data_IF_622740870902
#
_entry.id   IF_622740870902
#
_cell.length_a   1.000
_cell.length_b   1.000
_cell.length_c   1.000
_cell.angle_alpha   90.00
_cell.angle_beta   90.00
_cell.angle_gamma   90.00
#
_symmetry.space_group_name_H-M   'P 1'
#
loop_
_entity.id
_entity.type
_entity.pdbx_description
1 polymer ?
#
# COMPACT_ATOMS: atom_id res chain seq x y z
N UNK A 1 84.87 -37.47 -0.82
CA UNK A 1 83.41 -36.38 -1.86
C UNK A 1 82.29 -37.32 -2.37
N UNK A 2 81.49 -37.04 -0.96
CA UNK A 2 80.04 -37.28 -1.19
C UNK A 2 79.38 -35.90 -1.94
N UNK A 3 78.43 -36.10 -2.97
CA UNK A 3 77.99 -35.34 -3.64
C UNK A 3 76.44 -35.68 -2.85
N UNK A 4 75.87 -34.72 -2.12
CA UNK A 4 74.78 -34.28 -1.58
C UNK A 4 73.54 -33.97 -3.23
N UNK A 5 72.49 -34.89 -3.10
CA UNK A 5 71.40 -34.72 -3.96
C UNK A 5 70.19 -34.36 -3.53
N UNK A 6 69.93 -33.02 -3.45
CA UNK A 6 68.73 -32.14 -3.49
C UNK A 6 67.27 -32.44 -4.42
N UNK A 7 66.48 -33.57 -3.23
CA UNK A 7 65.32 -33.61 -4.20
C UNK A 7 64.11 -32.42 -3.65
N UNK A 8 63.74 -31.89 -4.57
CA UNK A 8 63.12 -31.03 -4.44
C UNK A 8 61.69 -31.94 -4.89
N UNK A 9 61.21 -31.38 -3.54
CA UNK A 9 59.14 -32.01 -3.63
C UNK A 9 58.70 -31.10 -3.92
N UNK A 10 58.17 -30.92 -5.50
CA UNK A 10 56.94 -29.88 -5.65
C UNK A 10 55.72 -30.28 -5.32
N UNK A 11 55.25 -29.68 -4.27
CA UNK A 11 53.65 -29.88 -3.91
C UNK A 11 52.65 -29.11 -4.48
N UNK A 12 52.02 -29.83 -5.64
CA UNK A 12 51.03 -28.98 -6.54
C UNK A 12 49.82 -29.06 -5.17
N UNK A 13 49.30 -28.20 -5.39
CA UNK A 13 48.09 -27.58 -4.80
C UNK A 13 46.69 -27.79 -5.55
N UNK A 14 46.44 -28.38 -5.81
CA UNK A 14 45.03 -28.24 -6.69
C UNK A 14 43.70 -27.39 -5.90
N UNK A 15 43.88 -26.26 -6.33
CA UNK A 15 42.56 -25.29 -5.93
C UNK A 15 41.77 -25.95 -6.72
N UNK A 16 40.80 -26.33 -6.47
CA UNK A 16 39.18 -26.83 -6.33
C UNK A 16 38.88 -25.73 -6.33
N UNK A 17 38.53 -24.71 -7.44
CA UNK A 17 37.67 -23.92 -7.63
C UNK A 17 36.01 -24.29 -7.94
N UNK A 18 35.43 -24.39 -6.67
CA UNK A 18 33.98 -24.37 -6.14
C UNK A 18 33.52 -23.36 -7.09
N UNK A 19 32.99 -23.56 -8.28
CA UNK A 19 31.97 -22.84 -8.92
C UNK A 19 30.72 -22.39 -7.84
N UNK A 20 30.57 -21.11 -7.52
CA UNK A 20 29.61 -21.05 -6.58
C UNK A 20 28.53 -20.31 -7.55
N UNK A 21 27.94 -21.19 -8.15
CA UNK A 21 26.73 -20.98 -8.75
C UNK A 21 25.76 -19.74 -7.96
N UNK A 22 26.21 -18.77 -8.00
CA UNK A 22 25.40 -17.25 -7.98
C UNK A 22 24.15 -17.83 -8.48
N UNK A 23 23.10 -18.42 -8.44
CA UNK A 23 21.77 -18.24 -8.94
C UNK A 23 21.18 -16.98 -8.78
N UNK A 24 22.02 -16.38 -9.98
CA UNK A 24 21.07 -14.69 -10.49
C UNK A 24 19.24 -15.27 -10.76
N UNK A 25 18.84 -15.27 -9.58
CA UNK A 25 17.46 -15.58 -9.68
C UNK A 25 16.61 -14.51 -10.94
N UNK A 26 16.47 -16.07 -11.99
CA UNK A 26 15.94 -15.36 -13.05
C UNK A 26 14.29 -15.21 -12.86
N UNK A 27 14.55 -13.72 -12.67
CA UNK A 27 13.22 -12.70 -12.58
C UNK A 27 12.40 -12.86 -14.01
N UNK A 28 12.60 -14.03 -15.18
CA UNK A 28 11.61 -13.79 -16.20
C UNK A 28 10.68 -14.78 -16.93
N UNK A 29 10.10 -15.28 -15.20
CA UNK A 29 8.55 -16.24 -15.57
C UNK A 29 7.95 -15.28 -14.39
N UNK A 30 7.41 -14.36 -14.54
CA UNK A 30 6.18 -13.94 -14.21
C UNK A 30 4.65 -14.35 -14.47
N UNK A 31 4.41 -14.84 -14.50
CA UNK A 31 2.71 -15.03 -15.08
C UNK A 31 2.44 -13.82 -14.54
N UNK A 32 1.74 -12.80 -15.52
CA UNK A 32 0.89 -12.08 -14.98
C UNK A 32 -0.58 -12.52 -14.83
N UNK A 33 -1.35 -12.34 -13.49
CA UNK A 33 -2.33 -13.08 -13.26
C UNK A 33 -3.62 -11.58 -14.08
N UNK A 34 -4.64 -12.26 -14.44
CA UNK A 34 -5.68 -12.03 -15.20
C UNK A 34 -7.05 -11.38 -14.09
N UNK A 35 -7.98 -10.80 -14.71
CA UNK A 35 -9.46 -10.37 -13.35
C UNK A 35 -9.65 -12.13 -13.68
N UNK A 36 -9.72 -12.94 -14.77
CA UNK A 36 -10.06 -14.21 -15.10
C UNK A 36 -9.71 -15.10 -14.18
N UNK A 37 -8.55 -14.82 -13.31
CA UNK A 37 -7.77 -16.02 -12.79
C UNK A 37 -8.32 -15.85 -11.37
N UNK A 38 -9.15 -14.99 -11.14
CA UNK A 38 -9.73 -14.63 -9.75
C UNK A 38 -11.13 -14.56 -9.41
N UNK A 39 -11.65 -14.89 -8.26
CA UNK A 39 -13.01 -14.55 -7.90
C UNK A 39 -12.98 -14.17 -7.23
N UNK A 40 -14.48 -13.34 -7.59
CA UNK A 40 -14.78 -12.56 -6.37
C UNK A 40 -15.01 -13.31 -4.57
N UNK A 41 -14.83 -12.26 -3.56
CA UNK A 41 -14.26 -12.87 -2.53
C UNK A 41 -14.79 -11.88 -1.31
N UNK A 42 -15.76 -12.14 -0.69
CA UNK A 42 -16.63 -13.24 -0.49
C UNK A 42 -17.98 -13.04 -1.83
N UNK A 43 -18.08 -14.22 -2.27
CA UNK A 43 -19.22 -14.46 -3.41
C UNK A 43 -20.19 -13.61 -3.85
N UNK A 44 -21.08 -13.24 -2.37
CA UNK A 44 -22.23 -12.80 -1.86
C UNK A 44 -22.08 -11.10 -1.89
N UNK A 45 -20.98 -10.41 -2.61
CA UNK A 45 -20.82 -8.81 -2.83
C UNK A 45 -20.85 -7.77 -0.86
N UNK A 46 -20.96 -8.93 -0.13
CA UNK A 46 -21.30 -8.36 1.44
C UNK A 46 -20.58 -7.26 2.22
N UNK A 47 -19.24 -6.26 1.15
CA UNK A 47 -18.41 -5.40 1.70
C UNK A 47 -18.81 -4.14 1.24
N UNK A 48 -18.31 -3.14 1.86
CA UNK A 48 -18.88 -1.43 1.97
C UNK A 48 -17.63 -0.82 1.27
N UNK A 49 -16.83 -0.51 0.41
CA UNK A 49 -15.63 0.36 -0.11
C UNK A 49 -14.72 -0.46 0.69
N UNK A 50 -14.34 -1.61 -0.02
CA UNK A 50 -13.05 -2.44 1.06
C UNK A 50 -11.62 -1.92 0.46
N UNK A 51 -11.24 -1.21 0.58
CA UNK A 51 -9.97 -0.42 0.01
C UNK A 51 -9.02 -1.00 0.16
N UNK A 52 -8.74 -1.08 1.78
CA UNK A 52 -7.53 -2.08 2.22
C UNK A 52 -7.36 -3.33 3.18
N UNK A 53 -6.60 -3.63 3.54
CA UNK A 53 -7.03 -4.89 4.46
C UNK A 53 -5.81 -5.49 4.87
N UNK A 54 -5.77 -6.27 5.57
CA UNK A 54 -4.48 -7.32 6.26
C UNK A 54 -4.95 -8.72 5.97
N UNK A 55 -4.10 -9.37 6.07
CA UNK A 55 -4.12 -10.78 6.25
C UNK A 55 -3.16 -11.45 7.13
N UNK A 56 -4.43 -12.14 8.47
CA UNK A 56 -3.98 -12.48 9.80
C UNK A 56 -3.67 -14.41 9.59
N UNK A 57 -2.67 -14.22 10.49
CA UNK A 57 -1.98 -15.41 10.49
C UNK A 57 -2.59 -17.09 10.78
N UNK A 58 -4.15 -16.66 11.03
CA UNK A 58 -5.01 -17.68 10.82
C UNK A 58 -5.95 -18.10 9.62
N UNK A 59 -5.44 -17.21 8.75
CA UNK A 59 -6.34 -17.08 7.45
C UNK A 59 -6.78 -15.88 7.25
N UNK A 60 -7.95 -15.34 7.87
CA UNK A 60 -9.11 -14.57 8.10
C UNK A 60 -8.51 -13.10 7.83
N UNK A 61 -9.49 -12.16 6.73
CA UNK A 61 -8.93 -10.95 6.17
C UNK A 61 -9.77 -10.28 7.70
N UNK A 62 -9.00 -8.89 7.76
CA UNK A 62 -9.32 -7.46 8.46
C UNK A 62 -9.56 -6.52 7.39
N UNK A 63 -10.46 -5.93 6.73
CA UNK A 63 -10.77 -5.15 5.40
C UNK A 63 -11.38 -3.39 6.24
N UNK A 64 -11.05 -2.61 4.94
CA UNK A 64 -11.84 -1.46 5.50
C UNK A 64 -13.18 -1.69 5.08
N UNK A 65 -14.11 -1.19 5.98
CA UNK A 65 -15.64 -1.36 5.54
C UNK A 65 -16.22 0.19 6.11
N UNK A 66 -16.77 1.01 4.81
CA UNK A 66 -17.42 2.31 5.28
C UNK A 66 -18.91 1.84 6.47
N UNK A 67 -19.02 1.30 6.27
CA UNK A 67 -20.60 0.59 7.44
C UNK A 67 -19.93 0.63 9.07
N UNK A 68 -18.92 0.08 8.62
CA UNK A 68 -18.25 -0.51 10.48
C UNK A 68 -17.26 -0.24 10.65
N UNK A 69 -16.61 1.04 9.80
CA UNK A 69 -15.30 1.02 9.87
C UNK A 69 -14.27 -0.16 9.84
N UNK A 70 -14.21 -1.36 10.27
CA UNK A 70 -13.55 -2.73 9.64
C UNK A 70 -14.49 -3.84 9.39
N UNK A 71 -14.47 -4.87 8.84
CA UNK A 71 -15.19 -5.87 8.51
C UNK A 71 -13.81 -7.35 8.25
N UNK A 72 -14.41 -7.74 9.17
CA UNK A 72 -13.20 -9.33 9.66
C UNK A 72 -14.33 -10.34 8.16
N UNK A 73 -13.58 -11.00 7.54
CA UNK A 73 -13.66 -12.15 6.69
C UNK A 73 -13.12 -12.96 7.03
N UNK A 74 -13.92 -14.61 7.09
CA UNK A 74 -13.40 -15.78 7.80
C UNK A 74 -13.06 -16.48 5.74
N UNK A 75 -12.31 -17.30 6.67
CA UNK A 75 -11.28 -18.15 5.53
C UNK A 75 -12.71 -18.68 4.19
N UNK A 76 -13.80 -18.81 5.27
CA UNK A 76 -15.37 -19.75 4.10
C UNK A 76 -16.00 -18.09 3.62
N UNK A 77 -15.23 -16.86 3.96
CA UNK A 77 -16.20 -16.05 3.00
C UNK A 77 -17.19 -15.54 4.51
N UNK A 78 -17.60 -15.75 5.47
CA UNK A 78 -18.56 -15.39 6.44
C UNK A 78 -17.84 -13.55 6.41
N UNK A 79 -18.37 -12.59 6.93
CA UNK A 79 -18.42 -11.22 6.94
C UNK A 79 -19.09 -11.27 8.44
N UNK A 80 -18.20 -10.53 9.03
CA UNK A 80 -18.84 -9.97 10.40
C UNK A 80 -18.03 -8.49 10.49
N UNK A 81 -18.68 -7.35 11.38
CA UNK A 81 -17.85 -6.15 12.19
C UNK A 81 -16.95 -6.60 12.85
N UNK A 82 -15.88 -5.87 12.58
CA UNK A 82 -15.15 -6.19 13.63
C UNK A 82 -14.56 -4.25 14.41
N UNK A 83 -13.83 -4.64 15.24
CA UNK A 83 -13.46 -3.25 16.16
C UNK A 83 -14.91 -2.91 16.70
N UNK A 84 -14.40 -1.88 17.76
CA UNK A 84 -15.22 -0.88 18.60
C UNK A 84 -15.62 0.31 18.32
N UNK A 85 -15.22 0.38 16.79
CA UNK A 85 -15.57 1.88 16.19
C UNK A 85 -17.18 2.31 16.84
N UNK A 86 -18.19 2.04 16.57
CA UNK A 86 -19.84 2.27 16.93
C UNK A 86 -19.63 2.91 18.91
N UNK A 87 -18.87 2.39 19.47
CA UNK A 87 -18.29 2.81 20.64
C UNK A 87 -17.75 4.38 20.87
N UNK A 88 -16.65 4.69 19.79
CA UNK A 88 -16.07 5.81 19.44
C UNK A 88 -17.07 6.94 18.47
N UNK A 89 -18.10 6.39 18.38
CA UNK A 89 -19.13 7.11 17.57
C UNK A 89 -18.66 7.91 15.97
N UNK A 90 -18.33 6.42 15.47
CA UNK A 90 -18.14 5.86 14.46
C UNK A 90 -19.36 5.75 13.25
N UNK A 91 -19.73 6.57 12.51
CA UNK A 91 -21.00 6.36 11.72
C UNK A 91 -20.92 6.72 10.09
N UNK A 92 -21.41 6.13 9.24
CA UNK A 92 -21.25 6.37 7.73
C UNK A 92 -22.44 6.77 7.56
N UNK A 93 -23.00 8.23 7.40
CA UNK A 93 -24.83 8.11 6.76
C UNK A 93 -24.75 9.84 5.92
N UNK A 94 -24.33 9.12 4.81
CA UNK A 94 -23.82 10.68 3.61
C UNK A 94 -25.26 11.11 3.61
N UNK A 95 -25.78 12.66 3.81
CA UNK A 95 -24.54 13.43 3.09
C UNK A 95 -24.16 14.23 4.89
N UNK A 96 -25.21 13.40 5.92
CA UNK A 96 -24.76 14.60 7.07
C UNK A 96 -23.46 13.66 8.05
N UNK A 97 -23.02 12.40 8.11
CA UNK A 97 -21.95 12.33 8.24
C UNK A 97 -20.89 10.87 7.16
N UNK A 98 -19.94 11.82 7.09
CA UNK A 98 -19.21 10.84 6.06
C UNK A 98 -17.84 10.33 6.12
N UNK A 99 -17.91 8.93 6.38
CA UNK A 99 -16.75 8.29 7.06
C UNK A 99 -16.20 7.42 5.65
N UNK A 100 -14.55 7.02 5.96
CA UNK A 100 -14.31 6.03 4.51
C UNK A 100 -12.42 5.65 5.19
N UNK A 101 -12.94 4.80 6.09
CA UNK A 101 -12.06 3.94 6.08
C UNK A 101 -11.28 3.67 4.96
N UNK A 102 -9.54 3.90 4.86
CA UNK A 102 -8.78 3.92 4.41
C UNK A 102 -7.13 3.09 4.30
N UNK A 103 -6.06 3.60 4.08
CA UNK A 103 -4.95 2.33 4.48
C UNK A 103 -5.27 1.57 6.41
N UNK A 104 -5.38 -0.28 6.07
CA UNK A 104 -5.17 -0.66 6.96
C UNK A 104 -4.25 -1.47 7.19
N UNK A 105 -3.18 -1.12 8.30
CA UNK A 105 -1.95 -1.33 8.11
C UNK A 105 -1.91 -2.71 10.07
N UNK A 106 -1.12 -3.82 9.98
CA UNK A 106 -0.96 -4.27 10.75
C UNK A 106 0.54 -3.05 11.59
N UNK A 107 0.65 -3.55 12.66
CA UNK A 107 1.93 -2.90 13.78
C UNK A 107 2.94 -3.71 13.63
N UNK A 108 4.30 -3.79 13.30
CA UNK A 108 5.15 -4.56 13.87
C UNK A 108 5.23 -5.81 14.51
N UNK A 109 4.97 -5.37 15.78
CA UNK A 109 4.52 -6.81 16.75
C UNK A 109 3.05 -7.48 16.31
N UNK A 110 2.56 -7.16 14.80
CA UNK A 110 0.94 -7.77 14.82
C UNK A 110 -0.15 -7.74 15.48
N UNK A 111 0.20 -7.37 17.03
CA UNK A 111 -1.27 -6.99 17.78
C UNK A 111 -2.25 -6.44 17.55
N UNK A 112 -1.82 -4.83 16.82
CA UNK A 112 -2.79 -3.92 16.75
C UNK A 112 -3.36 -4.06 15.16
N UNK A 113 -4.48 -3.07 14.69
CA UNK A 113 -4.56 -2.73 13.45
C UNK A 113 -4.29 -0.96 13.34
N UNK A 114 -3.87 -0.48 12.37
CA UNK A 114 -3.87 0.86 12.57
C UNK A 114 -5.01 1.12 11.14
N UNK A 115 -6.01 2.12 11.66
CA UNK A 115 -6.41 2.25 10.70
C UNK A 115 -6.47 3.94 10.14
N UNK A 116 -6.70 4.55 9.37
CA UNK A 116 -6.94 5.56 8.53
C UNK A 116 -8.23 6.25 8.37
N UNK A 117 -8.77 6.99 8.07
CA UNK A 117 -10.03 7.65 7.44
C UNK A 117 -10.00 8.90 6.58
N UNK A 118 -10.23 8.68 5.41
CA UNK A 118 -9.70 9.50 4.02
C UNK A 118 -11.11 10.62 4.19
N UNK A 119 -12.03 10.86 5.00
CA UNK A 119 -13.07 11.56 4.81
C UNK A 119 -12.65 12.30 6.40
N UNK A 120 -13.07 11.64 7.35
CA UNK A 120 -13.33 12.35 8.60
C UNK A 120 -11.41 12.94 9.34
N UNK A 121 -10.70 11.90 9.00
CA UNK A 121 -9.11 12.05 9.36
C UNK A 121 -8.73 11.88 10.66
N UNK A 122 -9.42 10.77 11.23
CA UNK A 122 -9.28 10.19 11.87
C UNK A 122 -8.05 8.86 11.94
N UNK A 123 -7.38 8.61 12.88
CA UNK A 123 -6.48 7.43 12.26
C UNK A 123 -7.04 6.77 14.04
N UNK A 124 -7.28 5.50 14.11
CA UNK A 124 -7.81 4.11 14.99
C UNK A 124 -6.89 3.50 14.78
N UNK A 125 -6.57 2.86 16.22
CA UNK A 125 -5.90 1.65 16.74
C UNK A 125 -6.89 0.66 16.95
N UNK A 126 -6.90 -0.32 16.42
CA UNK A 126 -7.91 -2.15 16.95
C UNK A 126 -7.09 -3.06 17.21
N UNK A 127 -7.31 -3.34 18.87
CA UNK A 127 -6.53 -4.91 19.31
C UNK A 127 -6.78 -5.84 18.06
N UNK A 128 -5.77 -6.57 17.31
CA UNK A 128 -6.17 -7.66 16.92
C UNK A 128 -7.12 -9.30 17.31
N UNK A 129 -6.32 -8.92 18.89
CA UNK A 129 -6.76 -10.14 19.85
C UNK A 129 -8.74 -9.86 20.22
N UNK A 130 -9.26 -8.55 20.83
CA UNK A 130 -10.17 -8.05 21.62
C UNK A 130 -10.96 -7.46 20.51
N UNK A 131 -10.52 -7.08 19.43
CA UNK A 131 -11.17 -5.80 19.00
C UNK A 131 -11.66 -4.53 19.38
N UNK A 132 -10.89 -4.38 20.63
CA UNK A 132 -10.77 -3.21 21.08
C UNK A 132 -10.53 -1.73 20.34
N UNK A 133 -11.30 -0.52 20.39
CA UNK A 133 -10.73 0.53 19.49
C UNK A 133 -10.46 2.07 19.88
N UNK A 134 -9.61 1.94 19.54
CA UNK A 134 -9.36 3.65 20.69
C UNK A 134 -9.16 4.65 19.27
N UNK A 135 -8.93 5.78 19.36
CA UNK A 135 -8.75 6.88 18.11
C UNK A 135 -7.42 7.13 19.03
N UNK A 136 -6.23 7.41 18.37
CA UNK A 136 -4.97 7.74 18.30
C UNK A 136 -4.63 8.84 18.13
N UNK A 137 -4.94 9.78 16.72
CA UNK A 137 -4.80 10.91 16.06
C UNK A 137 -6.43 11.31 15.50
N UNK A 138 -6.38 12.74 15.43
CA UNK A 138 -7.67 13.29 14.55
C UNK A 138 -6.73 14.35 13.59
N UNK A 139 -6.78 14.04 12.62
CA UNK A 139 -5.97 15.04 11.83
C UNK A 139 -6.88 16.30 11.30
N UNK A 140 -6.72 17.53 10.31
CA UNK A 140 -7.49 18.67 10.57
C UNK A 140 -8.60 18.21 8.96
N UNK A 141 -7.54 17.41 8.07
CA UNK A 141 -7.94 17.18 6.72
C UNK A 141 -8.28 15.26 6.82
N UNK A 142 -8.34 14.85 6.14
CA UNK A 142 -8.17 13.52 5.65
C UNK A 142 -7.36 12.45 5.99
N UNK A 143 -6.73 11.34 6.23
CA UNK A 143 -5.82 10.76 6.07
C UNK A 143 -6.06 9.58 5.37
N UNK A 144 -5.21 9.33 4.21
CA UNK A 144 -5.13 8.52 3.58
C UNK A 144 -4.47 6.87 3.94
N UNK A 145 -3.40 6.93 4.52
CA UNK A 145 -2.89 5.73 4.73
C UNK A 145 -1.79 6.20 6.14
N UNK A 146 -2.13 5.04 7.15
CA UNK A 146 -1.20 5.29 8.29
C UNK A 146 -0.78 4.06 8.78
N UNK A 147 0.67 4.31 9.04
CA UNK A 147 1.67 2.82 9.55
C UNK A 147 2.17 3.07 11.01
N UNK A 148 2.14 2.11 11.86
CA UNK A 148 2.94 2.39 13.07
C UNK A 148 4.76 1.66 12.70
N UNK A 149 5.80 2.64 13.11
CA UNK A 149 6.79 1.79 12.67
C UNK A 149 7.29 1.39 14.00
N UNK A 150 8.57 0.42 14.15
CA UNK A 150 9.49 -0.08 15.18
C UNK A 150 9.40 0.80 16.78
N UNK A 151 9.71 2.09 15.83
CA UNK A 151 9.96 2.83 17.34
C UNK A 151 8.71 3.42 18.09
N UNK A 152 7.61 2.62 17.44
CA UNK A 152 5.67 3.14 17.74
C UNK A 152 5.44 4.48 17.62
N UNK A 153 6.21 5.60 16.42
CA UNK A 153 5.51 6.38 15.60
C UNK A 153 4.70 6.14 14.69
N UNK A 154 3.50 6.91 14.61
CA UNK A 154 2.72 6.74 13.52
C UNK A 154 3.22 7.98 12.49
N UNK A 155 3.29 7.24 11.29
CA UNK A 155 3.61 8.03 10.10
C UNK A 155 2.28 7.90 8.94
N UNK A 156 2.04 8.97 8.38
CA UNK A 156 0.57 9.17 7.81
C UNK A 156 0.47 10.05 6.76
N UNK A 157 -0.20 9.89 5.84
CA UNK A 157 -0.34 10.80 4.36
C UNK A 157 -1.88 11.68 4.62
N UNK A 158 -1.59 13.15 3.80
CA UNK A 158 -2.83 13.18 3.78
C UNK A 158 -2.83 13.80 2.29
N UNK A 159 -3.63 13.25 1.57
CA UNK A 159 -3.61 13.40 0.26
C UNK A 159 -3.57 14.67 -0.26
N UNK A 160 -4.81 15.62 0.57
CA UNK A 160 -5.20 17.06 -0.15
C UNK A 160 -5.69 18.09 1.17
N UNK A 161 -5.60 18.94 1.13
CA UNK A 161 -6.43 19.90 2.63
C UNK A 161 -8.16 20.22 2.02
N UNK A 162 -8.57 19.86 1.02
CA UNK A 162 -9.57 19.83 0.61
C UNK A 162 -11.09 19.80 1.70
N UNK A 163 -11.41 20.37 2.08
CA UNK A 163 -12.38 20.08 3.22
C UNK A 163 -14.33 20.03 2.78
N UNK A 164 -13.93 20.28 1.01
CA UNK A 164 -15.73 20.67 0.64
C UNK A 164 -15.88 19.51 0.44
N UNK A 165 -16.68 19.50 -0.22
CA UNK A 165 -18.00 18.06 -0.88
C UNK A 165 -17.29 17.49 -1.39
N UNK A 166 -16.19 18.16 -2.17
CA UNK A 166 -15.72 17.43 -3.29
C UNK A 166 -14.40 17.13 -3.32
N UNK A 167 -13.63 17.45 -2.05
CA UNK A 167 -12.55 16.57 -0.95
C UNK A 167 -11.82 16.04 -2.06
N UNK A 168 -11.51 14.58 -1.97
CA UNK A 168 -10.79 13.45 -3.20
C UNK A 168 -11.18 13.72 -4.44
N UNK A 169 -12.00 14.07 -4.91
CA UNK A 169 -12.22 14.25 -6.29
C UNK A 169 -12.28 15.53 -6.64
N UNK A 170 -12.20 16.73 -6.09
CA UNK A 170 -11.65 17.64 -6.14
C UNK A 170 -10.51 17.84 -6.55
N UNK A 171 -9.91 17.04 -5.49
CA UNK A 171 -8.33 16.99 -5.88
C UNK A 171 -7.57 16.00 -6.70
N UNK A 172 -8.58 15.15 -7.27
CA UNK A 172 -7.98 13.91 -8.42
C UNK A 172 -8.55 15.19 -9.30
N UNK A 173 -9.20 15.78 -9.65
CA UNK A 173 -9.53 16.81 -10.45
C UNK A 173 -8.46 18.13 -11.20
N UNK A 174 -7.54 18.08 -10.22
CA UNK A 174 -6.46 18.98 -10.67
C UNK A 174 -5.47 19.28 -9.32
N UNK A 175 -3.62 18.75 -10.04
CA UNK A 175 -2.87 18.58 -9.17
C UNK A 175 -2.78 20.14 -8.56
N UNK A 176 -2.95 20.33 -7.16
CA UNK A 176 -2.79 20.89 -6.13
C UNK A 176 -1.49 21.20 -5.35
N UNK A 177 -0.56 20.14 -5.52
CA UNK A 177 0.54 19.81 -4.29
C UNK A 177 0.46 20.31 -2.93
N UNK A 178 -0.56 19.91 -2.57
CA UNK A 178 -1.21 20.15 -0.97
C UNK A 178 -1.06 18.61 -0.84
N UNK A 179 -0.77 17.89 -1.09
CA UNK A 179 -0.49 16.54 -0.17
C UNK A 179 0.73 16.28 0.48
N UNK A 180 1.25 15.60 1.73
CA UNK A 180 2.19 15.79 2.50
C UNK A 180 2.28 14.11 3.77
N UNK A 181 3.18 14.10 4.00
CA UNK A 181 3.38 12.95 5.27
C UNK A 181 3.93 13.82 6.43
N UNK A 182 3.04 12.84 7.26
CA UNK A 182 3.27 13.46 8.64
C UNK A 182 3.77 12.05 9.51
N UNK A 183 4.44 12.60 10.98
CA UNK A 183 5.20 11.26 11.83
C UNK A 183 4.38 11.74 13.22
N UNK A 184 3.90 11.46 13.75
CA UNK A 184 3.44 11.20 15.43
C UNK A 184 4.40 10.66 16.03
N UNK A 185 5.38 11.05 16.48
CA UNK A 185 7.06 10.39 17.32
C UNK A 185 6.62 9.71 18.78
N UNK A 186 5.86 8.62 18.79
CA UNK A 186 5.49 7.96 19.76
C UNK A 186 3.96 8.33 20.19
N UNK A 187 3.12 7.35 19.78
CA UNK A 187 1.79 7.25 19.75
C UNK A 187 1.48 6.93 20.97
N UNK A 188 2.14 6.17 22.00
CA UNK A 188 1.90 5.89 23.26
C UNK A 188 1.94 7.06 24.30
N UNK A 189 2.60 7.80 24.24
CA UNK A 189 2.51 9.23 24.47
C UNK A 189 2.10 10.20 24.14
N UNK A 190 0.87 10.33 22.94
CA UNK A 190 0.23 11.21 22.68
C UNK A 190 -0.61 11.58 23.33
N UNK A 191 -0.83 12.61 23.63
CA UNK A 191 -1.65 13.71 24.29
C UNK A 191 -2.19 14.56 23.12
N UNK A 192 -3.08 15.37 23.72
CA UNK A 192 -3.83 16.50 23.10
C UNK A 192 -3.12 17.52 22.72
N UNK A 193 -1.92 18.01 23.52
CA UNK A 193 -1.17 18.87 23.04
C UNK A 193 0.13 18.22 22.39
N UNK A 194 0.77 17.21 22.04
CA UNK A 194 1.52 16.75 20.74
C UNK A 194 0.99 16.61 19.73
N UNK A 195 1.31 18.03 18.85
CA UNK A 195 1.07 18.06 17.26
C UNK A 195 1.97 16.74 16.56
N UNK A 196 1.55 16.43 15.42
CA UNK A 196 2.38 15.56 14.32
C UNK A 196 3.32 16.27 13.61
N UNK A 197 4.57 15.70 13.39
CA UNK A 197 5.45 16.39 12.75
C UNK A 197 5.48 16.35 11.31
N UNK A 198 4.81 17.62 10.42
CA UNK A 198 5.32 17.92 9.37
C UNK A 198 6.67 17.46 8.51
N UNK A 199 6.81 15.78 8.04
CA UNK A 199 7.91 15.62 7.38
C UNK A 199 7.95 16.01 6.12
N UNK A 200 7.18 15.92 5.23
CA UNK A 200 7.27 16.38 3.43
C UNK A 200 6.26 16.85 3.40
N UNK A 201 6.23 17.43 2.59
CA UNK A 201 4.90 18.36 1.50
C UNK A 201 5.46 18.51 -0.09
N UNK A 202 4.34 19.41 -0.53
CA UNK A 202 4.45 19.55 -1.82
C UNK A 202 3.86 18.63 -3.31
N UNK A 203 3.34 17.27 -2.74
CA UNK A 203 2.90 16.26 -3.44
C UNK A 203 1.45 16.31 -4.15
N UNK A 204 1.56 15.82 -5.61
CA UNK A 204 0.57 16.16 -5.80
C UNK A 204 -0.99 14.94 -5.73
N UNK A 205 -1.62 14.74 -4.73
CA UNK A 205 -2.18 13.80 -4.12
C UNK A 205 -1.17 12.55 -2.97
N UNK A 206 -0.29 12.95 -2.34
CA UNK A 206 0.03 12.05 -1.69
C UNK A 206 -0.83 10.50 -1.35
N UNK A 207 -0.39 9.45 -1.58
CA UNK A 207 -1.61 8.45 -1.30
C UNK A 207 -0.70 7.80 -0.02
N UNK A 208 -0.59 6.20 -0.78
CA UNK A 208 -0.16 5.13 -0.06
C UNK A 208 1.28 5.05 0.15
N UNK A 209 1.69 4.55 1.39
CA UNK A 209 3.39 4.31 1.42
C UNK A 209 4.07 3.29 1.83
N UNK A 210 5.16 2.65 2.07
CA UNK A 210 5.69 1.73 2.33
C UNK A 210 7.12 2.00 3.43
N UNK A 211 7.27 1.66 4.38
CA UNK A 211 8.58 1.70 5.52
C UNK A 211 9.66 0.48 5.22
N UNK A 212 10.43 0.89 4.68
CA UNK A 212 11.34 -0.75 5.18
C UNK A 212 12.52 -0.02 5.89
N UNK A 213 12.30 -0.35 6.98
CA UNK A 213 13.56 -0.02 8.14
C UNK A 213 14.72 -0.81 7.99
N UNK A 214 14.68 -2.15 7.87
CA UNK A 214 15.82 -2.88 7.66
C UNK A 214 16.88 -1.61 6.35
N UNK A 215 16.16 -1.49 5.36
CA UNK A 215 17.05 -0.45 4.52
C UNK A 215 16.77 0.63 4.66
N UNK A 216 16.60 1.34 5.50
CA UNK A 216 16.28 2.91 5.56
C UNK A 216 15.66 3.58 4.61
N UNK A 217 14.47 3.10 4.10
CA UNK A 217 14.27 3.45 2.93
C UNK A 217 12.60 4.14 3.32
N UNK A 218 11.74 4.78 2.81
CA UNK A 218 10.40 5.11 2.75
C UNK A 218 9.71 5.28 1.22
N UNK A 219 8.82 4.27 0.74
CA UNK A 219 8.85 4.79 -0.35
C UNK A 219 7.15 5.22 -0.59
N UNK A 220 6.52 6.47 -1.11
CA UNK A 220 5.49 6.82 -1.74
C UNK A 220 4.62 6.44 -3.48
N UNK A 221 3.53 6.95 -2.73
CA UNK A 221 2.88 6.66 -4.26
C UNK A 221 2.39 8.40 -4.25
N UNK A 222 2.91 8.87 -5.47
CA UNK A 222 2.24 10.18 -5.58
C UNK A 222 1.07 10.09 -7.17
N UNK A 223 -0.30 10.26 -6.63
CA UNK A 223 -1.13 9.75 -7.61
C UNK A 223 -1.23 10.44 -8.80
N UNK A 224 -1.38 11.61 -8.70
CA UNK A 224 -1.83 13.09 -9.79
C UNK A 224 0.61 12.92 -10.01
N UNK A 225 1.34 12.70 -9.64
CA UNK A 225 2.42 12.51 -10.27
C UNK A 225 3.04 11.13 -11.51
N UNK A 226 1.81 10.60 -11.09
CA UNK A 226 2.59 9.27 -11.90
C UNK A 226 3.52 8.51 -11.96
N UNK A 227 3.81 8.54 -9.81
CA UNK A 227 5.14 8.52 -9.89
C UNK A 227 5.45 7.63 -8.24
N UNK A 228 6.22 6.64 -8.05
CA UNK A 228 6.34 6.38 -7.13
C UNK A 228 7.83 6.53 -6.32
N UNK A 229 8.15 7.25 -5.06
CA UNK A 229 8.99 8.48 -4.87
C UNK A 229 9.30 6.96 -3.77
N UNK A 230 11.08 7.31 -3.59
CA UNK A 230 12.11 6.74 -2.59
C UNK A 230 12.80 7.80 -2.00
N UNK A 231 12.62 7.76 -0.39
CA UNK A 231 13.45 8.42 0.62
C UNK A 231 14.50 8.10 1.02
N UNK A 232 15.34 8.44 1.47
CA UNK A 232 16.46 7.54 2.87
C UNK A 232 15.71 8.18 4.06
N UNK A 233 16.00 7.14 4.87
CA UNK A 233 15.02 7.34 6.07
C UNK A 233 15.68 7.62 7.56
N UNK A 234 15.21 8.37 8.38
CA UNK A 234 16.54 8.50 9.53
C UNK A 234 14.88 7.96 10.45
N UNK A 235 14.93 6.49 11.38
CA UNK A 235 14.00 6.21 12.08
C UNK A 235 14.47 7.16 13.09
N UNK A 236 15.40 6.98 13.82
CA UNK A 236 15.86 8.16 14.98
C UNK A 236 15.34 9.52 14.93
N UNK A 237 14.55 10.24 14.09
CA UNK A 237 14.19 11.43 14.12
C UNK A 237 13.25 11.45 13.21
N UNK A 238 12.97 10.53 12.72
CA UNK A 238 11.77 10.62 11.69
C UNK A 238 12.27 11.52 10.07
N UNK A 239 13.13 11.74 10.10
CA UNK A 239 13.48 12.47 8.42
C UNK A 239 13.70 11.79 7.33
N UNK A 240 13.28 12.18 6.53
CA UNK A 240 13.63 11.77 5.34
C UNK A 240 13.89 12.48 4.31
N UNK A 241 14.77 12.01 3.34
CA UNK A 241 15.82 12.87 2.74
C UNK A 241 16.13 12.19 0.96
N UNK A 242 16.72 12.72 0.70
CA UNK A 242 17.57 12.07 -0.81
C UNK A 242 16.04 11.78 -1.97
N UNK A 243 15.31 12.66 -1.99
CA UNK A 243 13.82 11.83 -2.24
C UNK A 243 14.22 11.75 -4.35
N UNK A 244 13.95 10.81 -4.19
CA UNK A 244 13.86 9.81 -6.15
C UNK A 244 12.50 9.61 -6.97
N UNK A 245 12.80 9.39 -8.05
CA UNK A 245 11.75 8.68 -8.67
C UNK A 245 12.04 7.29 -8.27
N UNK A 246 11.97 6.39 -8.12
CA UNK A 246 11.57 5.23 -8.16
C UNK A 246 11.25 4.45 -9.47
N UNK A 247 10.24 4.91 -9.80
CA UNK A 247 9.33 3.75 -10.47
C UNK A 247 8.26 4.74 -11.06
N UNK A 248 7.92 4.87 -12.53
CA UNK A 248 6.54 5.59 -12.80
C UNK A 248 5.64 4.25 -13.21
N UNK A 249 4.68 5.11 -12.29
CA UNK A 249 3.34 3.94 -12.36
C UNK A 249 2.16 4.75 -12.94
N UNK A 250 1.56 4.88 -13.37
CA UNK A 250 0.06 5.19 -13.92
C UNK A 250 -0.83 5.80 -12.08
N UNK A 251 -1.21 6.62 -11.78
CA UNK A 251 -1.77 6.87 -10.45
C UNK A 251 -1.36 6.06 -9.36
N UNK A 252 -0.61 5.92 -9.12
CA UNK A 252 -0.23 4.94 -7.89
C UNK A 252 -0.88 5.15 -7.07
N UNK A 253 -1.42 3.89 -5.98
CA UNK A 253 -2.14 4.03 -4.97
C UNK A 253 -1.81 3.14 -3.72
N UNK A 254 -2.18 2.22 -2.90
CA UNK A 254 -1.81 1.67 -2.11
C UNK A 254 -0.63 0.97 -2.44
N UNK A 255 0.35 0.16 -1.63
CA UNK A 255 1.80 -0.45 -1.86
C UNK A 255 1.94 -1.66 -0.63
N UNK A 256 2.16 -2.19 -1.01
CA UNK A 256 2.94 -3.54 0.21
C UNK A 256 3.76 -4.66 -0.37
N UNK A 257 4.84 -4.69 0.17
CA UNK A 257 6.22 -5.61 0.04
C UNK A 257 5.30 -7.31 0.02
N UNK A 258 6.08 -7.62 -1.06
CA UNK A 258 5.94 -9.31 -1.62
C UNK A 258 6.48 -9.81 -0.64
N UNK A 259 6.92 -11.29 -0.17
CA UNK A 259 7.97 -12.33 0.23
C UNK A 259 8.67 -12.42 -0.92
N UNK A 260 8.87 -11.86 -1.75
CA UNK A 260 10.64 -11.73 -2.59
C UNK A 260 10.97 -10.90 -2.61
N UNK A 261 10.48 -9.77 -1.59
CA UNK A 261 11.23 -8.33 -1.94
C UNK A 261 10.67 -7.22 -2.90
N UNK A 262 9.88 -7.39 -3.73
CA UNK A 262 9.40 -6.64 -4.79
C UNK A 262 8.10 -5.99 -4.22
N UNK A 263 8.34 -4.91 -4.53
CA UNK A 263 6.85 -3.53 -3.97
C UNK A 263 5.66 -3.36 -4.86
N UNK A 264 4.78 -4.21 -4.48
CA UNK A 264 3.55 -4.23 -5.02
C UNK A 264 2.97 -3.17 -4.95
N UNK A 265 2.45 -2.45 -6.24
CA UNK A 265 1.51 -1.01 -6.04
C UNK A 265 0.63 -1.03 -7.13
N UNK A 266 -0.37 -1.21 -6.21
CA UNK A 266 -2.00 -0.72 -7.42
C UNK A 266 -2.07 0.57 -8.20
N UNK A 267 -2.62 0.65 -9.36
CA UNK A 267 -3.11 1.74 -10.11
C UNK A 267 -4.35 1.81 -10.71
N UNK A 268 -4.60 2.39 -9.92
CA UNK A 268 -6.51 2.77 -10.24
C UNK A 268 -7.12 2.50 -12.13
N UNK A 269 -6.30 3.73 -12.46
CA UNK A 269 -6.46 4.68 -13.99
C UNK A 269 -5.87 3.60 -14.87
N UNK A 270 -5.15 2.42 -14.33
CA UNK A 270 -4.91 1.32 -15.40
C UNK A 270 -5.92 -0.21 -15.51
N UNK A 271 -6.05 0.21 -14.05
CA UNK A 271 -6.92 -0.82 -13.40
C UNK A 271 -6.04 -2.50 -13.17
N UNK A 272 -4.84 -2.19 -12.41
CA UNK A 272 -3.72 -3.22 -12.60
C UNK A 272 -2.98 -3.09 -11.61
N UNK A 273 -1.64 -3.92 -10.55
CA UNK A 273 -0.97 -4.01 -9.55
C UNK A 273 0.35 -4.34 -10.98
N UNK A 274 1.60 -3.30 -10.27
CA UNK A 274 2.52 -3.61 -10.52
C UNK A 274 3.52 -4.00 -9.55
N UNK A 275 4.43 -4.74 -10.11
CA UNK A 275 5.82 -5.23 -9.19
C UNK A 275 6.70 -4.54 -9.60
N UNK A 276 7.40 -3.57 -8.73
CA UNK A 276 8.85 -2.90 -8.64
C UNK A 276 10.19 -3.56 -7.91
N UNK A 277 10.60 -4.01 -8.74
CA UNK A 277 12.26 -4.20 -8.37
C UNK A 277 12.85 -3.22 -7.27
N UNK A 278 13.33 -2.98 -6.59
CA UNK A 278 13.79 -2.00 -5.66
C UNK A 278 15.46 -1.60 -5.98
N UNK A 279 15.43 -2.69 -6.71
CA UNK A 279 17.08 -2.21 -7.24
C UNK A 279 17.29 -1.48 -8.07
N UNK A 280 16.61 -1.39 -9.33
CA UNK A 280 17.18 -0.68 -10.48
C UNK A 280 15.52 0.20 -11.09
N UNK A 281 14.40 -0.08 -9.76
CA UNK A 281 13.20 0.81 -10.23
C UNK A 281 12.45 0.22 -11.40
N UNK A 282 12.84 -0.85 -12.09
CA UNK A 282 12.02 -1.45 -12.85
C UNK A 282 10.27 -2.10 -12.81
N UNK A 283 9.55 -1.82 -13.93
CA UNK A 283 8.14 -2.47 -13.19
C UNK A 283 7.62 -3.23 -13.93
N UNK A 284 6.76 -4.31 -13.36
CA UNK A 284 6.06 -5.57 -14.15
C UNK A 284 4.48 -5.42 -14.11
N UNK A 285 3.64 -5.79 -14.72
CA UNK A 285 2.15 -6.28 -14.40
C UNK A 285 2.44 -7.47 -13.78
N UNK A 286 1.32 -7.47 -12.33
CA UNK A 286 1.41 -8.84 -12.20
C UNK A 286 -0.02 -9.01 -12.09
N UNK A 287 -0.80 -7.76 -11.93
CA UNK A 287 -2.54 -8.47 -11.94
C UNK A 287 -2.76 -7.44 -13.10
N UNK A 288 -4.01 -8.20 -13.91
CA UNK A 288 -4.14 -7.25 -14.96
C UNK A 288 -5.54 -7.50 -15.45
N UNK A 289 -6.77 -6.18 -14.85
CA UNK A 289 -8.02 -6.02 -15.35
C UNK A 289 -8.36 -4.82 -16.44
N UNK A 290 -7.20 -4.74 -16.78
CA UNK A 290 -7.31 -3.49 -17.87
C UNK A 290 -8.53 -3.39 -19.21
N UNK A 291 -9.51 -2.82 -19.41
CA UNK A 291 -10.59 -3.19 -20.44
C UNK A 291 -9.89 -2.61 -21.68
N UNK A 292 -10.39 -2.78 -23.06
CA UNK A 292 -10.28 -2.54 -24.08
C UNK A 292 -10.38 -0.86 -23.99
N UNK A 293 -11.17 -0.20 -23.72
CA UNK A 293 -11.68 1.20 -23.39
C UNK A 293 -10.73 1.92 -22.29
N UNK A 294 -10.26 0.89 -21.25
CA UNK A 294 -9.40 1.61 -20.24
C UNK A 294 -8.31 1.75 -20.45
N UNK A 295 -7.46 1.57 -21.64
CA UNK A 295 -6.35 1.49 -22.52
C UNK A 295 -5.87 2.94 -23.17
N UNK A 296 -7.59 3.13 -23.96
CA UNK A 296 -7.42 4.52 -24.20
C UNK A 296 -7.74 5.68 -23.41
N UNK A 297 -8.30 5.68 -21.84
CA UNK A 297 -8.55 5.98 -21.08
C UNK A 297 -7.46 6.85 -19.96
N UNK A 298 -6.53 5.38 -20.11
CA UNK A 298 -5.10 5.54 -19.47
C UNK A 298 -4.19 6.77 -20.39
N UNK A 299 -4.00 6.79 -21.43
CA UNK A 299 -3.47 7.18 -22.63
C UNK A 299 -4.14 8.58 -22.40
N UNK A 300 -5.51 8.94 -22.09
CA UNK A 300 -5.74 10.62 -21.76
C UNK A 300 -5.25 10.71 -20.10
N UNK A 301 -5.56 9.74 -19.92
CA UNK A 301 -4.73 10.19 -18.34
C UNK A 301 -4.08 10.78 -18.10
N UNK A 302 -2.98 10.01 -18.77
CA UNK A 302 -1.51 10.23 -19.02
C UNK A 302 -1.14 11.67 -18.95
N UNK A 303 -1.54 12.22 -20.42
CA UNK A 303 -1.06 12.92 -21.31
C UNK A 303 -1.91 14.56 -20.14
N UNK A 304 -3.05 14.47 -19.52
CA UNK A 304 -4.09 15.04 -18.22
C UNK A 304 -2.87 15.26 -17.23
N UNK A 305 -2.30 14.45 -16.66
CA UNK A 305 -1.17 14.29 -15.71
C UNK A 305 -0.30 15.64 -15.98
N UNK A 306 0.37 15.03 -16.81
CA UNK A 306 1.60 15.53 -17.27
C UNK A 306 1.06 17.02 -17.92
N UNK A 307 -0.25 17.60 -17.93
CA UNK A 307 -0.07 19.08 -18.34
C UNK A 307 -0.79 19.36 -16.73
N UNK A 308 -0.75 18.74 -15.65
CA UNK A 308 -0.88 19.38 -14.69
C UNK A 308 -2.73 19.42 -14.30
N UNK A 309 -3.40 18.64 -15.47
CA UNK A 309 -4.51 18.15 -14.93
C UNK A 309 -5.36 17.22 -14.45
N UNK A 310 -6.43 17.06 -13.97
CA UNK A 310 -6.29 15.48 -12.83
C UNK A 310 -7.42 14.55 -13.85
N UNK A 311 -7.49 13.10 -13.35
CA UNK A 311 -8.14 12.59 -13.86
C UNK A 311 -9.26 11.90 -13.06
N UNK A 312 -10.24 12.69 -11.79
CA UNK A 312 -11.28 12.50 -11.36
C UNK A 312 -12.90 11.97 -12.81
N UNK A 313 -12.92 12.80 -13.78
CA UNK A 313 -13.57 12.57 -14.60
C UNK A 313 -13.60 11.15 -15.85
N UNK A 314 -12.37 10.84 -15.10
CA UNK A 314 -11.84 9.63 -16.03
C UNK A 314 -12.21 8.06 -15.48
N UNK A 315 -12.17 8.11 -13.94
CA UNK A 315 -12.46 7.10 -13.28
C UNK A 315 -13.68 6.80 -12.87
N UNK A 316 -13.76 5.81 -13.90
CA UNK A 316 -15.32 5.16 -13.88
C UNK A 316 -15.65 3.49 -14.49
N UNK A 317 -16.80 3.25 -14.51
CA UNK A 317 -16.97 2.37 -15.04
C UNK A 317 -16.23 1.44 -16.20
N UNK A 318 -15.93 2.28 -17.23
CA UNK A 318 -15.21 2.08 -18.62
C UNK A 318 -13.65 1.89 -18.13
N UNK A 319 -13.58 2.24 -17.51
CA UNK A 319 -11.87 1.35 -16.85
C UNK A 319 -12.04 0.51 -15.72
N UNK A 320 -13.14 0.18 -14.50
CA UNK A 320 -13.10 -0.71 -13.94
C UNK A 320 -13.45 -2.38 -14.46
N UNK A 321 -14.30 -1.73 -15.76
CA UNK A 321 -15.25 -2.99 -16.31
C UNK A 321 -15.85 -3.79 -14.99
N UNK A 322 -15.56 -5.44 -14.75
CA UNK A 322 -16.63 -5.64 -14.31
C UNK A 322 -15.71 -6.32 -12.91
N UNK A 323 -14.84 -5.69 -12.49
CA UNK A 323 -14.38 -5.38 -11.41
C UNK A 323 -15.53 -5.29 -10.19
N UNK A 324 -15.59 -5.66 -9.23
CA UNK A 324 -17.01 -5.37 -8.34
C UNK A 324 -16.35 -3.76 -7.55
N UNK A 325 -15.31 -2.83 -8.09
CA UNK A 325 -15.22 -1.45 -7.74
C UNK A 325 -13.65 -0.73 -8.30
N UNK A 326 -13.71 0.51 -8.03
CA UNK A 326 -11.78 0.63 -8.52
C UNK A 326 -10.81 0.52 -7.61
N UNK A 327 -9.72 -0.74 -8.37
CA UNK A 327 -8.79 -0.83 -7.75
C UNK A 327 -7.96 0.08 -7.09
N UNK A 328 -7.67 -0.34 -5.61
CA UNK A 328 -6.91 0.58 -4.72
C UNK A 328 -5.58 0.17 -4.04
N UNK A 329 -5.70 -1.73 -3.70
CA UNK A 329 -5.12 -1.99 -3.33
C UNK A 329 -4.68 -3.49 -3.21
N UNK A 330 -3.88 -3.96 -2.54
CA UNK A 330 -3.95 -5.49 -2.19
C UNK A 330 -3.17 -6.21 -0.59
N UNK A 331 -4.18 -7.01 -0.82
CA UNK A 331 -3.33 -7.71 0.52
C UNK A 331 -2.52 -8.89 -0.13
N UNK A 332 -2.09 -9.17 0.31
CA UNK A 332 -0.70 -10.10 0.31
C UNK A 332 -0.95 -11.28 1.19
N UNK A 333 -1.78 -12.32 0.66
CA UNK A 333 -1.20 -13.78 2.14
C UNK A 333 -0.37 -14.45 2.33
N UNK A 334 -0.02 -15.64 2.38
CA UNK A 334 1.00 -16.47 2.56
C UNK A 334 1.80 -16.40 1.82
N UNK A 335 2.92 -17.07 1.73
CA UNK A 335 3.76 -17.01 0.45
C UNK A 335 3.71 -17.46 -1.05
N UNK A 336 3.10 -18.76 -0.63
CA UNK A 336 2.35 -19.51 -1.54
C UNK A 336 0.76 -19.73 -1.83
N UNK A 337 0.39 -18.87 -0.65
CA UNK A 337 -1.07 -18.72 -0.90
C UNK A 337 -1.65 -17.65 -1.41
N UNK A 338 -2.61 -16.90 -1.70
CA UNK A 338 -3.83 -16.44 -2.67
C UNK A 338 -3.18 -14.79 -1.87
N UNK A 339 -3.41 -14.21 -2.82
CA UNK A 339 -3.54 -12.66 -2.66
C UNK A 339 -5.29 -12.13 -2.71
N UNK A 340 -5.35 -10.96 -2.47
CA UNK A 340 -6.43 -10.36 -2.92
C UNK A 340 -6.45 -8.86 -3.36
N UNK A 341 -7.16 -8.11 -4.46
CA UNK A 341 -7.28 -7.67 -4.96
C UNK A 341 -8.35 -6.29 -4.26
N UNK A 342 -8.01 -5.16 -3.39
CA UNK A 342 -8.86 -4.26 -2.89
C UNK A 342 -8.92 -3.22 -3.89
N UNK A 343 -10.93 -3.04 -4.02
CA UNK A 343 -11.36 -1.70 -4.44
C UNK A 343 -11.89 -0.98 -3.94
N UNK A 344 -12.81 -0.26 -4.11
CA UNK A 344 -13.84 0.54 -3.48
C UNK A 344 -15.56 -0.34 -3.99
N UNK A 345 -15.23 -1.47 -4.22
CA UNK A 345 -16.58 -2.07 -4.51
C UNK A 345 -16.81 -2.98 -2.96
N UNK A 346 -17.55 -4.04 -3.69
CA UNK A 346 -18.70 -4.49 -2.34
C UNK A 346 -17.97 -6.04 -2.52
N UNK A 347 -16.56 -7.03 -2.91
CA UNK A 347 -16.08 -7.62 -2.64
C UNK A 347 -14.58 -7.80 -3.24
N UNK A 348 -13.38 -8.07 -2.65
CA UNK A 348 -12.35 -8.59 -3.15
C UNK A 348 -12.50 -9.45 -4.75
N UNK A 349 -11.10 -9.50 -4.86
CA UNK A 349 -10.55 -10.51 -5.85
C UNK A 349 -9.66 -11.29 -5.43
N UNK A 350 -9.97 -12.61 -4.77
CA UNK A 350 -9.29 -13.80 -4.80
C UNK A 350 -8.35 -14.20 -5.68
N UNK A 351 -7.25 -13.98 -5.87
CA UNK A 351 -6.40 -14.62 -6.86
C UNK A 351 -5.53 -15.28 -6.52
N UNK A 352 -5.61 -17.13 -6.54
CA UNK A 352 -4.73 -18.19 -6.09
C UNK A 352 -3.56 -18.12 -6.74
N UNK A 353 -2.07 -18.29 -6.47
CA UNK A 353 -1.08 -18.31 -6.85
C UNK A 353 -0.41 -20.07 -7.52
#
# INVERSE_FOLDING_TARGET
MVKNIFILSIVIFLISCTNSNNEEANFTNKNTWHFSDGVEFPANRPLSRAEDGVFLNDGTLIVADQRYGLAKIEVDGTVEPFGKFNELGYSHNPPAVESGPNGVHLTPDKEFIITADVFSGYIYKTSVKSGDTEIIYKHEFGVNTAIEDSTGAVWFTQSTKNKNEERLFGALSKSLGDGAVYRIPNSKNFNDSTSPQLVVEGFNFANGFYIDELNRKFYLSETLGNQVLVFDLDLSNGSLSNQKVLSSIPSPDNMQMNHDGLLWVASPLSNQIYSINLSDGTSTVVFDAQTDLGKEILQVGLNRVKNGDGIADLIGPDVTGDMPGLLTGMIIGEKQGPFYVANLGQALIKVNR
#
